data_IF_934440992994
#
_entry.id   IF_934440992994
#
_cell.length_a   1.000
_cell.length_b   1.000
_cell.length_c   1.000
_cell.angle_alpha   90.00
_cell.angle_beta   90.00
_cell.angle_gamma   90.00
#
_symmetry.space_group_name_H-M   'P 1'
#
loop_
_entity.id
_entity.type
_entity.pdbx_description
1 polymer ?
#
# COMPACT_ATOMS: atom_id res chain seq x y z
N UNK A 1 -26.81 -21.78 -12.33
CA UNK A 1 -26.95 -20.62 -13.32
C UNK A 1 -25.73 -20.14 -14.75
N UNK A 2 -26.45 -20.24 -15.85
CA UNK A 2 -25.60 -19.70 -17.09
C UNK A 2 -24.13 -19.30 -16.42
N UNK A 3 -22.86 -19.46 -16.92
CA UNK A 3 -22.07 -18.96 -16.82
C UNK A 3 -21.85 -17.87 -17.87
N UNK A 4 -21.94 -16.24 -16.94
CA UNK A 4 -21.49 -15.14 -17.98
C UNK A 4 -20.31 -14.97 -18.83
N UNK A 5 -20.18 -14.88 -19.77
CA UNK A 5 -18.68 -14.70 -20.22
C UNK A 5 -18.70 -13.31 -21.11
N UNK A 6 -17.55 -12.79 -20.39
CA UNK A 6 -16.79 -11.13 -20.92
C UNK A 6 -16.84 -11.18 -22.49
N UNK A 7 -17.66 -10.78 -22.98
CA UNK A 7 -17.84 -10.86 -24.84
C UNK A 7 -16.96 -9.38 -25.59
N UNK A 8 -16.52 -9.73 -26.51
CA UNK A 8 -15.80 -8.48 -27.37
C UNK A 8 -16.94 -7.45 -27.33
N UNK A 9 -17.82 -7.26 -27.61
CA UNK A 9 -19.27 -6.32 -27.05
C UNK A 9 -19.35 -5.85 -26.31
N UNK A 10 -19.51 -6.20 -25.60
CA UNK A 10 -19.39 -5.77 -23.86
C UNK A 10 -18.04 -5.32 -23.91
N UNK A 11 -16.80 -5.26 -23.94
CA UNK A 11 -15.74 -4.48 -24.15
C UNK A 11 -15.44 -3.36 -24.99
N UNK A 12 -16.22 -3.14 -26.09
CA UNK A 12 -16.31 -2.27 -26.69
C UNK A 12 -17.18 -0.91 -26.26
N UNK A 13 -18.13 -1.77 -25.74
CA UNK A 13 -19.46 -0.85 -25.19
C UNK A 13 -18.68 -0.10 -23.74
N UNK A 14 -17.94 -0.60 -23.37
CA UNK A 14 -17.44 0.03 -21.72
C UNK A 14 -16.85 0.82 -22.33
N UNK A 15 -15.45 0.42 -23.43
CA UNK A 15 -14.78 1.62 -23.80
C UNK A 15 -15.35 3.03 -24.30
N UNK A 16 -16.44 2.78 -24.98
CA UNK A 16 -17.50 3.66 -26.09
C UNK A 16 -17.92 4.60 -24.48
N UNK A 17 -18.35 3.98 -23.91
CA UNK A 17 -18.80 4.62 -22.65
C UNK A 17 -17.83 5.56 -21.56
N UNK A 18 -16.42 5.03 -21.74
CA UNK A 18 -15.58 5.66 -20.93
C UNK A 18 -15.03 6.93 -21.73
N UNK A 19 -14.62 6.62 -23.45
CA UNK A 19 -14.57 7.62 -24.27
C UNK A 19 -15.84 8.70 -24.32
N UNK A 20 -16.62 8.31 -23.97
CA UNK A 20 -17.68 9.49 -23.66
C UNK A 20 -17.75 10.15 -22.73
N UNK A 21 -16.43 10.29 -21.73
CA UNK A 21 -16.44 10.37 -20.14
C UNK A 21 -17.44 10.46 -19.26
N UNK A 22 -18.01 8.86 -19.36
CA UNK A 22 -18.73 8.54 -17.90
C UNK A 22 -18.09 8.04 -16.90
N UNK A 23 -18.16 8.22 -15.54
CA UNK A 23 -17.37 7.71 -14.59
C UNK A 23 -17.19 5.76 -14.48
N UNK A 24 -16.13 5.30 -14.47
CA UNK A 24 -16.19 3.88 -14.34
C UNK A 24 -17.63 2.82 -13.76
N UNK A 25 -17.64 3.84 -12.48
CA UNK A 25 -18.86 3.08 -11.01
C UNK A 25 -20.38 3.20 -11.76
N UNK A 26 -20.81 4.95 -12.63
CA UNK A 26 -21.59 4.77 -13.58
C UNK A 26 -21.71 3.66 -14.68
N UNK A 27 -20.48 3.53 -15.70
CA UNK A 27 -20.84 2.70 -16.62
C UNK A 27 -20.98 1.04 -15.53
N UNK A 28 -20.31 0.95 -14.37
CA UNK A 28 -20.68 -0.37 -13.65
C UNK A 28 -22.05 -0.91 -13.15
N UNK A 29 -22.49 0.20 -13.08
CA UNK A 29 -23.84 0.24 -12.68
C UNK A 29 -24.61 -0.06 -14.01
N UNK A 30 -24.65 0.37 -14.94
CA UNK A 30 -25.35 0.38 -16.13
C UNK A 30 -24.93 -1.11 -16.64
N UNK A 31 -24.36 -1.64 -16.80
CA UNK A 31 -23.45 -3.02 -16.68
C UNK A 31 -24.46 -4.24 -15.81
N UNK A 32 -24.39 -3.72 -14.70
CA UNK A 32 -24.93 -4.52 -13.54
C UNK A 32 -27.03 -4.57 -14.07
N UNK A 33 -26.82 -3.50 -14.05
CA UNK A 33 -28.65 -2.93 -14.45
C UNK A 33 -29.14 -3.63 -15.54
N UNK A 34 -28.07 -3.98 -16.53
CA UNK A 34 -28.49 -4.87 -17.63
C UNK A 34 -28.80 -6.45 -17.27
N UNK A 35 -28.27 -6.91 -16.22
CA UNK A 35 -28.57 -8.15 -16.06
C UNK A 35 -27.66 -9.19 -15.88
N UNK A 36 -26.14 -8.30 -16.38
CA UNK A 36 -24.74 -9.03 -15.85
C UNK A 36 -24.34 -9.35 -13.91
N UNK A 37 -23.93 -10.05 -14.12
CA UNK A 37 -23.56 -10.53 -12.60
C UNK A 37 -22.15 -9.70 -12.26
N UNK A 38 -22.53 -9.05 -10.98
CA UNK A 38 -21.57 -7.77 -10.15
C UNK A 38 -20.06 -8.06 -10.54
N UNK A 39 -19.42 -9.21 -10.22
CA UNK A 39 -18.26 -9.94 -10.11
C UNK A 39 -17.55 -9.84 -11.62
N UNK A 40 -18.64 -10.28 -12.67
CA UNK A 40 -18.27 -10.51 -14.03
C UNK A 40 -18.05 -9.21 -14.48
N UNK A 41 -19.01 -7.91 -14.53
CA UNK A 41 -19.08 -6.82 -14.63
C UNK A 41 -18.17 -6.13 -14.39
N UNK A 42 -17.53 -6.45 -13.28
CA UNK A 42 -16.24 -5.54 -12.38
C UNK A 42 -14.85 -6.29 -12.86
N UNK A 43 -15.08 -7.65 -13.68
CA UNK A 43 -13.85 -7.88 -14.06
C UNK A 43 -14.10 -7.81 -15.76
N UNK A 44 -15.05 -7.26 -16.40
CA UNK A 44 -15.01 -6.84 -17.89
C UNK A 44 -14.74 -5.53 -17.94
N UNK A 45 -15.06 -4.09 -16.95
CA UNK A 45 -14.77 -3.17 -16.60
C UNK A 45 -13.05 -3.30 -16.25
N UNK A 46 -12.39 -3.70 -15.57
CA UNK A 46 -11.08 -3.57 -15.28
C UNK A 46 -10.44 -4.40 -16.41
N UNK A 47 -10.79 -5.36 -17.04
CA UNK A 47 -10.02 -5.66 -18.09
C UNK A 47 -9.96 -4.62 -19.36
N UNK A 48 -10.94 -3.78 -19.59
CA UNK A 48 -11.41 -3.55 -20.49
C UNK A 48 -10.53 -2.08 -20.51
N UNK A 49 -10.63 -1.17 -19.88
CA UNK A 49 -10.14 0.40 -19.16
C UNK A 49 -8.55 -0.33 -19.01
N UNK A 50 -8.23 -0.77 -18.61
CA UNK A 50 -6.55 -1.29 -18.62
C UNK A 50 -6.28 -1.41 -19.17
N UNK A 51 -6.50 -2.00 -21.16
CA UNK A 51 -5.91 -1.99 -21.90
C UNK A 51 -5.65 -1.56 -22.98
N UNK A 52 -6.52 -0.01 -22.60
CA UNK A 52 -6.47 1.31 -23.65
C UNK A 52 -5.46 2.79 -23.59
N UNK A 53 -4.35 2.14 -23.23
CA UNK A 53 -3.42 3.56 -22.84
C UNK A 53 -2.48 3.54 -24.42
N UNK A 54 -2.93 4.21 -25.13
CA UNK A 54 -1.92 4.57 -25.63
C UNK A 54 -1.23 6.11 -25.33
N UNK A 55 -0.13 6.56 -25.02
CA UNK A 55 1.08 7.85 -24.93
C UNK A 55 0.71 8.46 -25.26
N UNK A 56 -0.48 9.64 -24.66
CA UNK A 56 0.06 10.71 -25.06
C UNK A 56 0.82 11.84 -24.18
N UNK A 57 1.10 13.05 -24.40
CA UNK A 57 2.32 14.09 -23.96
C UNK A 57 2.32 14.49 -22.42
N UNK A 58 3.37 14.37 -21.84
CA UNK A 58 3.51 15.36 -20.79
C UNK A 58 2.74 16.24 -20.40
N UNK A 59 1.79 16.17 -19.61
CA UNK A 59 0.93 17.50 -19.26
C UNK A 59 0.73 17.02 -17.51
N UNK A 60 0.79 18.39 -16.64
CA UNK A 60 1.00 18.20 -15.10
C UNK A 60 -0.11 17.59 -14.55
N UNK A 61 0.90 16.68 -13.37
CA UNK A 61 -0.17 15.67 -13.04
C UNK A 61 -0.80 16.33 -11.94
N UNK A 62 -2.51 16.29 -11.96
CA UNK A 62 -3.53 16.09 -10.71
C UNK A 62 -3.04 15.06 -10.08
N UNK A 63 -3.09 14.78 -8.96
CA UNK A 63 -2.12 13.90 -7.75
C UNK A 63 -2.93 12.17 -8.45
N UNK A 64 -2.10 11.39 -9.69
CA UNK A 64 -2.46 10.49 -9.44
C UNK A 64 -2.32 9.46 -7.65
N UNK A 65 -2.18 8.16 -8.04
CA UNK A 65 -1.65 7.15 -6.87
C UNK A 65 -0.18 7.58 -6.69
N UNK A 66 0.63 7.13 -5.70
CA UNK A 66 1.80 6.74 -5.58
C UNK A 66 2.10 5.58 -6.20
N UNK A 67 3.57 5.91 -7.56
CA UNK A 67 3.72 4.80 -8.18
C UNK A 67 4.76 4.52 -8.71
N UNK A 68 5.75 3.63 -8.69
CA UNK A 68 7.29 3.27 -9.11
C UNK A 68 6.92 3.54 -10.89
N UNK A 69 7.64 4.14 -11.17
CA UNK A 69 7.60 3.57 -13.13
C UNK A 69 8.09 2.40 -13.13
N UNK A 70 6.94 1.87 -13.81
CA UNK A 70 6.63 0.56 -13.92
C UNK A 70 6.35 0.64 -15.84
N UNK A 71 6.46 1.77 -16.26
CA UNK A 71 5.96 2.23 -17.71
C UNK A 71 6.88 1.33 -18.93
N UNK A 72 8.02 0.85 -18.44
CA UNK A 72 9.00 -0.33 -19.27
C UNK A 72 9.02 -1.77 -19.33
N UNK A 73 8.25 -2.22 -18.15
CA UNK A 73 8.39 -3.36 -17.15
C UNK A 73 10.23 -3.60 -16.74
N UNK A 74 10.78 -2.25 -16.56
CA UNK A 74 12.05 -2.18 -16.28
C UNK A 74 12.12 -3.22 -14.92
N UNK A 75 13.29 -3.79 -14.73
CA UNK A 75 13.42 -5.13 -13.62
C UNK A 75 13.94 -4.24 -12.88
N UNK A 76 14.72 -2.96 -12.64
CA UNK A 76 15.50 -1.99 -11.64
C UNK A 76 14.69 -0.71 -12.00
N UNK A 77 14.22 -0.10 -10.83
CA UNK A 77 14.01 1.53 -10.73
C UNK A 77 14.97 2.06 -10.24
N UNK A 78 15.49 3.27 -10.77
CA UNK A 78 16.59 4.00 -9.74
C UNK A 78 15.75 4.87 -9.11
N UNK A 79 16.05 5.15 -8.11
CA UNK A 79 15.23 5.48 -6.74
C UNK A 79 15.96 6.78 -6.32
N UNK A 80 16.47 7.45 -7.25
CA UNK A 80 17.93 8.93 -6.35
C UNK A 80 19.19 7.72 -6.32
N UNK A 81 19.38 7.60 -5.04
CA UNK A 81 20.95 7.53 -4.69
C UNK A 81 21.05 5.69 -5.17
N UNK A 82 20.30 4.94 -5.44
CA UNK A 82 19.72 3.23 -5.51
C UNK A 82 19.31 2.77 -6.17
N UNK A 83 19.72 1.81 -6.72
CA UNK A 83 19.25 1.01 -7.87
C UNK A 83 18.11 -0.41 -7.42
N UNK A 84 16.86 -0.03 -7.12
CA UNK A 84 16.44 -0.98 -6.45
C UNK A 84 15.52 -1.91 -7.77
N UNK A 85 15.74 -3.26 -7.02
CA UNK A 85 14.80 -4.06 -8.17
C UNK A 85 13.20 -4.53 -7.97
N UNK A 86 12.71 -4.39 -9.16
CA UNK A 86 11.25 -5.15 -9.07
C UNK A 86 10.99 -6.59 -9.09
N UNK A 87 10.50 -7.45 -7.98
CA UNK A 87 10.65 -8.70 -8.49
C UNK A 87 9.18 -8.78 -8.22
N UNK A 88 7.95 -7.76 -8.30
CA UNK A 88 6.74 -8.52 -8.66
C UNK A 88 5.84 -7.41 -8.64
N UNK A 89 5.28 -7.45 -9.59
CA UNK A 89 4.18 -6.11 -9.47
C UNK A 89 2.94 -6.87 -10.27
N UNK A 90 1.83 -6.87 -9.24
CA UNK A 90 0.38 -6.82 -9.58
C UNK A 90 -0.48 -5.52 -9.69
N UNK A 91 -0.85 -5.71 -10.81
CA UNK A 91 -1.94 -4.47 -11.36
C UNK A 91 -2.78 -4.43 -10.66
N UNK A 92 -3.89 -5.54 -9.91
CA UNK A 92 -4.93 -5.16 -9.78
C UNK A 92 -5.54 -6.37 -8.74
N UNK A 93 -5.53 -6.02 -7.37
CA UNK A 93 -4.81 -4.63 -6.73
C UNK A 93 -3.52 -3.99 -6.99
N UNK A 94 -3.30 -3.12 -6.47
CA UNK A 94 -1.81 -2.53 -7.27
C UNK A 94 -1.06 -3.03 -6.29
N UNK A 95 -0.17 -4.06 -5.86
CA UNK A 95 0.66 -4.73 -5.53
C UNK A 95 2.56 -4.15 -6.08
N UNK A 96 3.15 -4.09 -5.13
CA UNK A 96 4.65 -4.23 -5.53
C UNK A 96 5.70 -4.75 -4.85
N UNK A 97 6.36 -5.87 -5.29
CA UNK A 97 7.62 -6.55 -4.30
C UNK A 97 9.02 -5.44 -4.92
N UNK A 98 9.65 -5.30 -4.24
CA UNK A 98 10.76 -4.66 -3.96
C UNK A 98 12.02 -4.96 -3.85
N UNK A 99 13.45 -5.76 -3.80
CA UNK A 99 14.46 -6.04 -3.41
C UNK A 99 15.63 -4.84 -3.53
N UNK A 100 16.31 -4.95 -2.47
CA UNK A 100 17.47 -4.22 -2.37
C UNK A 100 17.07 -2.46 -1.89
N UNK A 101 16.29 -2.50 -1.85
CA UNK A 101 15.13 -1.52 -1.68
C UNK A 101 16.68 -0.03 -0.06
N UNK A 102 16.77 -1.38 0.82
CA UNK A 102 17.47 -0.67 1.68
C UNK A 102 18.99 -1.77 1.72
N UNK A 103 20.28 -1.31 1.98
CA UNK A 103 21.16 -1.80 2.46
C UNK A 103 21.31 -2.80 3.82
N UNK A 104 21.87 -3.46 3.92
CA UNK A 104 22.09 -4.42 5.45
C UNK A 104 22.34 -3.82 6.19
N UNK A 105 23.56 -2.11 6.22
CA UNK A 105 23.89 -1.54 6.73
C UNK A 105 22.66 -0.04 7.18
N UNK A 106 21.49 0.00 6.47
CA UNK A 106 20.77 0.77 6.31
C UNK A 106 19.68 0.05 7.19
N UNK A 107 19.29 -0.84 7.12
CA UNK A 107 18.27 -1.46 8.03
C UNK A 107 18.91 -1.70 9.67
N UNK A 108 20.13 -2.19 9.50
CA UNK A 108 20.62 -2.07 10.94
C UNK A 108 20.57 -1.28 11.93
N UNK A 109 21.32 0.17 11.08
CA UNK A 109 20.86 1.50 11.62
C UNK A 109 19.70 1.99 11.86
N UNK A 110 18.45 1.60 11.51
CA UNK A 110 17.40 1.94 11.50
C UNK A 110 16.87 1.60 12.85
N UNK A 111 16.89 0.04 13.01
CA UNK A 111 16.74 -0.62 13.75
C UNK A 111 17.60 -0.43 15.58
N UNK A 112 18.98 0.11 15.26
CA UNK A 112 19.76 0.56 15.86
C UNK A 112 19.11 1.69 16.86
N UNK A 113 18.55 3.11 15.96
CA UNK A 113 18.04 4.30 16.64
C UNK A 113 16.57 3.66 17.12
N UNK A 114 15.63 3.16 16.54
CA UNK A 114 14.66 2.46 16.79
C UNK A 114 14.17 2.01 18.19
N UNK A 115 15.45 0.94 18.65
CA UNK A 115 15.22 0.25 19.75
C UNK A 115 15.38 0.75 20.95
N UNK A 116 15.78 2.05 21.48
CA UNK A 116 15.82 2.56 22.75
C UNK A 116 14.33 3.23 22.76
N UNK A 117 13.56 3.36 21.82
CA UNK A 117 12.29 4.00 21.50
C UNK A 117 10.86 3.19 21.91
N UNK A 118 11.42 1.96 21.35
CA UNK A 118 10.11 1.39 21.46
C UNK A 118 8.83 0.99 22.37
N UNK A 119 8.41 1.38 22.10
CA UNK A 119 6.39 1.25 22.86
C UNK A 119 5.80 -0.23 22.92
N UNK A 120 4.77 -0.39 23.43
CA UNK A 120 3.93 -1.05 23.19
C UNK A 120 2.81 -0.36 21.87
N UNK A 121 2.83 -1.59 21.02
CA UNK A 121 1.80 -0.44 19.85
C UNK A 121 0.77 -0.58 20.14
N UNK A 122 -0.04 0.70 20.33
CA UNK A 122 -1.55 1.02 19.97
C UNK A 122 -2.34 0.56 18.55
N UNK A 123 -3.31 0.84 18.61
CA UNK A 123 -4.64 0.97 17.61
C UNK A 123 -6.05 2.16 18.15
N UNK A 124 -5.99 2.97 16.74
CA UNK A 124 -7.35 3.27 17.20
C UNK A 124 -8.51 2.44 17.66
N UNK A 125 -9.14 3.24 18.74
CA UNK A 125 -10.25 2.38 19.64
C UNK A 125 -11.03 2.37 18.34
N UNK A 126 -12.71 1.41 18.53
CA UNK A 126 -13.56 1.33 18.08
C UNK A 126 -14.80 2.37 18.38
N UNK A 127 -14.10 3.07 19.53
CA UNK A 127 -14.94 3.97 20.81
C UNK A 127 -14.57 5.37 20.58
N UNK A 128 -15.43 6.70 21.10
CA UNK A 128 -15.59 7.38 21.23
C UNK A 128 -14.10 8.34 21.58
N UNK A 129 -13.21 7.12 22.15
CA UNK A 129 -12.55 7.77 22.96
C UNK A 129 -11.06 7.00 22.44
N UNK A 130 -10.26 7.68 21.81
CA UNK A 130 -8.79 7.59 21.89
C UNK A 130 -8.30 6.45 21.41
N UNK A 131 -7.06 6.05 21.37
CA UNK A 131 -6.15 4.95 20.92
C UNK A 131 -6.11 4.27 22.31
N UNK A 132 -6.50 2.57 22.06
CA UNK A 132 -6.85 1.93 22.90
C UNK A 132 -5.44 0.58 22.59
N UNK A 133 -4.80 0.02 23.69
CA UNK A 133 -3.59 -1.14 23.34
C UNK A 133 -4.76 -2.56 22.84
N UNK A 134 -4.90 -2.93 21.74
CA UNK A 134 -5.65 -3.37 21.15
C UNK A 134 -5.07 -5.01 21.07
N UNK A 135 -5.71 -6.11 21.23
CA UNK A 135 -5.38 -7.26 20.59
C UNK A 135 -4.80 -7.62 19.51
N UNK A 136 -5.74 -6.78 18.60
CA UNK A 136 -5.39 -6.90 17.23
C UNK A 136 -3.88 -6.62 16.39
N UNK A 137 -3.23 -6.19 17.15
CA UNK A 137 -1.97 -6.03 16.82
C UNK A 137 -1.04 -6.03 18.22
N UNK A 138 -0.32 -7.16 17.63
CA UNK A 138 0.56 -7.94 19.06
C UNK A 138 2.57 -6.80 19.06
N UNK A 139 2.57 -5.89 18.80
CA UNK A 139 3.95 -5.50 18.57
C UNK A 139 4.38 -4.80 19.53
N UNK A 140 5.76 -4.07 19.25
CA UNK A 140 6.05 -3.46 19.99
C UNK A 140 6.69 -1.95 18.68
N UNK A 141 6.18 -0.72 18.87
CA UNK A 141 6.55 0.27 18.08
C UNK A 141 6.94 1.61 18.32
N UNK A 142 7.22 2.49 17.72
CA UNK A 142 7.78 3.97 17.71
C UNK A 142 7.65 4.57 16.13
N UNK A 143 8.30 5.90 16.25
CA UNK A 143 7.91 6.82 14.72
C UNK A 143 8.94 7.70 15.26
N UNK A 144 10.13 7.63 13.71
CA UNK A 144 10.64 8.83 13.29
C UNK A 144 9.71 10.06 12.92
N UNK A 145 10.72 11.48 13.88
CA UNK A 145 9.83 12.77 12.70
C UNK A 145 10.37 12.28 11.21
N UNK A 146 9.87 13.06 10.37
CA UNK A 146 10.18 13.54 9.02
C UNK A 146 11.20 13.96 9.54
N UNK A 147 12.67 12.82 8.35
CA UNK A 147 13.79 13.52 8.40
C UNK A 147 14.74 13.22 10.08
N UNK A 148 14.71 13.07 10.59
CA UNK A 148 15.09 13.24 12.19
C UNK A 148 16.66 13.12 11.86
N UNK A 149 16.98 12.09 11.27
CA UNK A 149 18.87 12.02 10.82
C UNK A 149 18.52 11.90 9.72
N UNK A 150 20.06 11.46 9.44
CA UNK A 150 20.97 11.70 8.27
C UNK A 150 20.17 10.44 7.52
N UNK A 151 20.25 8.93 8.22
CA UNK A 151 20.02 8.05 7.57
C UNK A 151 18.25 8.24 7.12
N UNK A 152 17.22 8.64 8.02
CA UNK A 152 15.86 8.32 8.03
C UNK A 152 15.99 9.32 6.87
N UNK A 153 16.46 10.70 6.38
CA UNK A 153 16.07 11.71 5.74
C UNK A 153 16.71 11.19 4.24
N UNK A 154 17.98 10.60 4.28
CA UNK A 154 17.99 9.83 2.79
C UNK A 154 16.69 8.40 2.51
N UNK A 155 16.45 7.29 3.24
CA UNK A 155 15.48 6.72 3.25
C UNK A 155 14.15 7.15 2.91
N UNK A 156 13.84 8.60 3.49
CA UNK A 156 12.73 9.13 2.79
C UNK A 156 12.40 9.79 1.26
N UNK A 157 13.75 10.57 1.15
CA UNK A 157 13.85 10.64 -0.07
C UNK A 157 14.15 9.49 -1.57
N UNK A 158 14.59 8.92 -0.84
CA UNK A 158 14.54 7.31 -1.42
C UNK A 158 13.27 7.23 -1.85
N UNK A 159 12.81 6.75 -1.46
CA UNK A 159 11.11 6.43 -0.91
C UNK A 159 10.21 7.27 -1.88
N UNK A 160 10.54 8.32 -1.72
CA UNK A 160 9.88 9.95 -2.48
C UNK A 160 10.02 9.71 -3.79
N UNK A 161 11.44 9.51 -4.48
CA UNK A 161 11.68 9.48 -6.09
C UNK A 161 11.49 8.00 -6.54
N UNK A 162 11.42 7.30 -5.40
CA UNK A 162 10.79 5.63 -6.24
C UNK A 162 9.46 5.36 -6.31
N UNK A 163 8.38 6.19 -5.16
CA UNK A 163 7.75 5.93 -5.64
C UNK A 163 6.26 7.47 -5.99
N UNK A 164 7.57 8.42 -7.02
CA UNK A 164 7.08 9.68 -7.38
C UNK A 164 5.74 10.52 -7.13
N UNK A 165 6.06 10.51 -5.13
CA UNK A 165 5.25 11.08 -4.29
C UNK A 165 5.99 12.33 -3.66
N UNK A 166 5.47 13.13 -3.46
CA UNK A 166 5.98 14.34 -2.38
C UNK A 166 6.42 13.75 -1.16
N UNK A 167 7.51 14.23 -1.05
CA UNK A 167 8.43 13.71 0.23
C UNK A 167 7.50 13.47 1.60
N UNK A 168 6.81 15.08 1.46
CA UNK A 168 5.88 16.20 2.87
C UNK A 168 4.51 15.36 2.63
N UNK A 169 4.11 14.50 1.66
CA UNK A 169 2.92 13.72 1.82
C UNK A 169 2.98 12.52 2.52
N UNK A 170 4.13 11.94 3.11
CA UNK A 170 4.80 11.39 4.06
C UNK A 170 4.17 11.45 5.36
N UNK A 171 3.58 10.47 5.99
CA UNK A 171 3.93 10.31 7.49
C UNK A 171 5.09 10.08 7.82
N UNK A 172 5.48 10.35 9.33
CA UNK A 172 7.32 9.74 9.92
C UNK A 172 6.97 8.46 9.88
N UNK A 173 8.40 7.94 9.21
CA UNK A 173 8.56 6.28 9.36
C UNK A 173 8.48 5.61 10.60
N UNK A 174 7.31 4.87 10.97
CA UNK A 174 6.88 3.82 11.89
C UNK A 174 7.66 2.69 11.91
N UNK A 175 8.63 2.05 13.05
CA UNK A 175 9.56 1.22 13.10
C UNK A 175 8.74 0.19 14.04
N UNK A 176 8.42 -1.17 13.87
CA UNK A 176 7.53 -2.41 14.64
C UNK A 176 8.70 -3.43 14.82
N UNK A 177 8.81 -3.76 15.65
CA UNK A 177 9.15 -5.22 16.38
C UNK A 177 8.06 -6.58 17.09
N UNK A 178 8.04 -7.33 16.24
CA UNK A 178 7.44 -8.56 16.36
C UNK A 178 8.43 -9.70 16.86
N UNK A 179 8.13 -10.09 18.01
CA UNK A 179 8.69 -10.95 18.60
C UNK A 179 7.80 -12.67 18.49
N UNK A 180 8.34 -13.97 18.85
CA UNK A 180 7.80 -14.97 18.46
C UNK A 180 6.13 -14.86 18.82
N UNK A 181 5.38 -15.70 18.10
CA UNK A 181 4.05 -15.43 18.29
C UNK A 181 3.25 -13.93 17.91
N UNK A 182 4.13 -13.33 17.84
CA UNK A 182 3.19 -11.76 17.69
C UNK A 182 2.64 -11.36 15.81
N UNK A 183 1.74 -10.72 16.15
CA UNK A 183 1.36 -11.08 14.68
C UNK A 183 0.47 -9.31 14.53
N UNK A 184 -0.38 -8.90 13.59
CA UNK A 184 -1.24 -7.94 13.02
C UNK A 184 -2.58 -8.91 12.52
N UNK A 185 -3.63 -8.47 12.61
CA UNK A 185 -4.55 -9.31 12.48
C UNK A 185 -5.13 -8.48 11.09
N UNK A 186 -5.56 -8.66 9.51
CA UNK A 186 -5.68 -8.62 8.48
C UNK A 186 -6.55 -6.74 8.92
N UNK A 187 -6.38 -6.12 8.29
CA UNK A 187 -6.72 -4.40 8.44
C UNK A 187 -6.87 -4.03 7.03
N UNK A 188 -6.70 -2.63 7.25
CA UNK A 188 -6.99 -1.44 5.89
C UNK A 188 -6.31 -0.50 6.50
N UNK A 189 -5.25 0.07 5.40
CA UNK A 189 -4.23 1.28 6.41
C UNK A 189 -5.14 2.63 5.81
N UNK A 190 -6.14 2.57 5.26
CA UNK A 190 -6.90 4.05 4.98
C UNK A 190 -8.14 4.02 6.37
N UNK A 191 -7.90 5.34 6.93
CA UNK A 191 -9.04 5.82 8.00
C UNK A 191 -10.32 5.82 6.88
N UNK A 192 -11.50 4.53 7.87
CA UNK A 192 -12.71 4.50 7.42
C UNK A 192 -13.89 5.36 7.49
N UNK A 193 -13.88 6.14 6.43
CA UNK A 193 -14.69 7.46 6.31
C UNK A 193 -16.13 7.29 7.35
N UNK A 194 -16.26 6.53 7.31
CA UNK A 194 -17.45 5.96 8.65
C UNK A 194 -16.97 5.90 10.18
N UNK A 195 -15.64 6.37 10.37
CA UNK A 195 -15.13 6.15 12.14
C UNK A 195 -15.61 7.51 12.54
N UNK A 196 -15.97 8.13 13.62
CA UNK A 196 -15.88 9.10 14.10
C UNK A 196 -14.78 10.18 14.58
N UNK A 197 -13.54 8.90 14.59
CA UNK A 197 -12.53 10.20 14.59
C UNK A 197 -11.78 10.60 13.13
N UNK A 198 -11.86 10.20 12.04
CA UNK A 198 -11.48 10.06 10.49
C UNK A 198 -11.84 11.72 10.33
N UNK A 199 -12.57 12.06 10.44
CA UNK A 199 -13.21 13.88 10.12
C UNK A 199 -11.88 14.88 10.46
N UNK A 200 -11.35 14.01 12.21
CA UNK A 200 -9.84 14.80 12.46
C UNK A 200 -8.67 14.74 12.24
N UNK A 201 -8.70 13.26 11.95
CA UNK A 201 -7.56 12.93 11.23
C UNK A 201 -7.01 13.47 9.89
N UNK A 202 -8.05 13.05 9.04
CA UNK A 202 -8.32 13.56 7.59
C UNK A 202 -7.44 15.41 7.37
N UNK A 203 -8.17 16.16 8.49
CA UNK A 203 -6.97 17.43 8.58
C UNK A 203 -5.76 17.67 8.33
N UNK A 204 -4.94 16.31 8.96
CA UNK A 204 -3.61 16.44 8.66
C UNK A 204 -2.67 15.01 7.44
N UNK A 205 -3.05 15.81 5.84
CA UNK A 205 -2.89 15.41 5.04
C UNK A 205 -3.77 14.60 4.35
N UNK A 206 -4.83 14.74 4.68
CA UNK A 206 -5.91 13.86 3.76
C UNK A 206 -6.43 12.52 4.23
N UNK A 207 -6.24 11.69 3.12
CA UNK A 207 -6.71 10.39 3.20
C UNK A 207 -5.19 9.64 3.21
N UNK A 208 -4.99 8.19 3.83
CA UNK A 208 -3.74 7.64 3.19
C UNK A 208 -4.49 6.90 1.60
N UNK A 209 -3.03 6.91 1.06
CA UNK A 209 -2.99 6.67 -0.38
C UNK A 209 -2.13 5.13 -1.21
N UNK A 210 -1.51 4.58 -0.35
CA UNK A 210 -0.36 3.87 0.13
C UNK A 210 0.12 3.66 0.93
N UNK A 211 0.70 2.52 0.87
CA UNK A 211 1.87 1.64 2.03
C UNK A 211 2.78 1.32 1.44
N UNK A 212 3.92 1.67 2.05
CA UNK A 212 5.30 0.91 1.86
C UNK A 212 5.64 0.03 3.33
N UNK A 213 5.63 -1.43 3.31
CA UNK A 213 6.34 -1.78 4.14
C UNK A 213 7.66 -2.20 4.05
N UNK A 214 9.07 -2.28 5.11
CA UNK A 214 10.28 -2.66 4.34
C UNK A 214 10.84 -3.11 5.66
N UNK A 215 11.33 -4.52 5.18
CA UNK A 215 11.62 -5.54 6.06
C UNK A 215 13.17 -5.19 6.43
N UNK A 216 13.03 -5.11 7.75
CA UNK A 216 14.63 -4.14 8.45
C UNK A 216 15.20 -5.79 8.35
N UNK A 217 15.29 -6.61 8.73
CA UNK A 217 15.61 -8.00 8.71
C UNK A 217 14.56 -9.41 8.19
N UNK A 218 15.45 -10.76 8.75
CA UNK A 218 14.78 -11.77 8.04
C UNK A 218 14.64 -12.91 9.54
N UNK A 219 13.22 -13.16 9.38
CA UNK A 219 12.61 -14.47 10.63
C UNK A 219 13.46 -15.29 10.06
N UNK A 220 13.27 -16.26 11.38
CA UNK A 220 13.71 -17.87 10.21
C UNK A 220 12.53 -18.16 9.86
N UNK A 221 11.44 -17.64 10.28
CA UNK A 221 10.30 -18.82 10.10
C UNK A 221 8.97 -17.46 10.14
N UNK A 222 8.05 -17.61 9.68
CA UNK A 222 6.91 -16.55 9.60
C UNK A 222 7.05 -15.40 9.47
N UNK A 223 5.81 -14.86 9.78
CA UNK A 223 6.25 -13.29 9.78
C UNK A 223 5.93 -12.48 8.23
N UNK A 224 5.17 -13.40 7.44
CA UNK A 224 5.07 -13.05 5.51
C UNK A 224 4.25 -11.86 6.22
N UNK A 225 3.90 -10.68 5.21
CA UNK A 225 2.75 -9.46 5.18
C UNK A 225 1.89 -10.36 3.93
N UNK A 226 0.47 -10.51 4.33
CA UNK A 226 -0.60 -11.66 3.97
C UNK A 226 -1.73 -10.31 3.12
N UNK A 227 -2.11 -10.70 1.86
CA UNK A 227 -3.40 -10.39 1.73
C UNK A 227 -4.54 -11.24 1.00
N UNK A 228 -5.23 -11.58 2.34
CA UNK A 228 -6.15 -12.54 2.44
C UNK A 228 -7.05 -12.62 0.73
N UNK A 229 -7.39 -11.43 0.93
CA UNK A 229 -8.31 -10.96 -0.32
C UNK A 229 -8.02 -11.36 -1.45
N UNK A 230 -6.78 -11.95 -1.84
CA UNK A 230 -6.40 -12.39 -3.20
C UNK A 230 -4.94 -13.28 -2.98
N UNK A 231 -5.10 -14.02 -1.72
CA UNK A 231 -4.36 -15.56 -1.74
C UNK A 231 -2.68 -15.34 -1.46
N UNK A 232 -2.56 -13.57 -1.19
CA UNK A 232 -1.28 -13.74 -1.64
C UNK A 232 0.07 -13.22 -0.33
N UNK A 233 0.80 -13.94 -0.12
CA UNK A 233 1.97 -13.74 1.35
C UNK A 233 3.28 -13.25 0.16
N UNK A 234 3.74 -12.00 1.02
CA UNK A 234 5.38 -11.45 0.80
C UNK A 234 5.83 -12.00 1.94
N UNK A 235 7.02 -12.77 1.91
CA UNK A 235 7.73 -13.22 2.72
C UNK A 235 9.16 -11.95 3.33
N UNK A 236 9.28 -11.81 4.83
CA UNK A 236 10.43 -10.87 4.83
C UNK A 236 11.61 -10.88 4.60
N UNK A 237 12.15 -10.48 3.69
CA UNK A 237 13.64 -10.22 3.14
C UNK A 237 13.96 -9.46 3.88
N UNK A 238 15.69 -8.96 4.51
CA UNK A 238 16.30 -7.86 5.27
C UNK A 238 16.46 -6.98 3.70
N UNK A 239 16.26 -6.01 3.45
CA UNK A 239 16.26 -4.93 2.40
C UNK A 239 15.27 -4.66 1.46
N UNK A 240 14.23 -5.59 1.49
CA UNK A 240 13.21 -5.91 0.55
C UNK A 240 11.85 -5.01 1.16
N UNK A 241 10.97 -4.82 -0.03
CA UNK A 241 9.60 -3.57 0.89
C UNK A 241 8.46 -4.80 -0.10
N UNK A 242 7.30 -4.79 0.66
CA UNK A 242 6.14 -4.21 0.07
C UNK A 242 5.69 -2.93 -0.65
N UNK A 243 5.24 -2.40 -1.44
CA UNK A 243 4.41 -1.86 -1.79
C UNK A 243 2.96 -1.74 -1.97
N UNK A 244 2.00 -1.26 -1.87
CA UNK A 244 0.18 -1.11 -2.02
C UNK A 244 -0.18 -0.09 -2.36
N UNK A 245 -1.21 0.42 -3.12
CA UNK A 245 -1.87 1.87 -3.30
C UNK A 245 -3.52 1.27 -3.59
N UNK A 246 -4.33 2.40 -3.26
CA UNK A 246 -5.78 2.56 -2.96
C UNK A 246 -6.55 3.36 -2.99
N UNK A 247 -6.84 3.74 -4.48
CA UNK A 247 -8.11 4.86 -4.78
C UNK A 247 -9.09 5.44 -3.97
N UNK A 248 -9.11 4.68 -3.23
CA UNK A 248 -10.41 4.77 -2.80
C UNK A 248 -10.42 4.09 -1.28
N UNK A 249 -11.13 4.80 -0.08
CA UNK A 249 -11.34 3.67 1.24
C UNK A 249 -12.22 2.92 1.45
N UNK A 250 -12.18 2.17 0.57
CA UNK A 250 -12.99 0.87 0.70
C UNK A 250 -12.59 -0.67 0.61
N UNK A 251 -13.35 -1.45 0.55
CA UNK A 251 -12.98 -2.97 0.55
C UNK A 251 -12.62 -3.37 -0.69
N UNK A 252 -13.01 -2.92 -1.67
CA UNK A 252 -12.94 -3.00 -3.27
C UNK A 252 -11.60 -2.96 -3.70
N UNK A 253 -10.92 -2.26 -2.95
CA UNK A 253 -9.64 -2.26 -3.02
C UNK A 253 -8.86 -3.09 -3.14
N UNK A 254 -9.32 -4.24 -2.54
CA UNK A 254 -8.59 -5.95 -2.06
C UNK A 254 -6.90 -5.55 -1.44
N UNK A 255 -7.20 -4.37 -0.99
CA UNK A 255 -5.68 -4.13 0.28
C UNK A 255 -5.95 -4.51 1.46
N UNK A 256 -6.88 -5.20 1.73
CA UNK A 256 -6.66 -5.97 3.23
C UNK A 256 -5.55 -6.46 3.29
N UNK A 257 -4.74 -6.49 4.68
CA UNK A 257 -3.59 -7.18 4.67
C UNK A 257 -3.15 -7.31 6.29
N UNK A 258 -2.15 -8.24 6.84
CA UNK A 258 -1.86 -8.44 7.80
C UNK A 258 -0.23 -8.65 7.91
N UNK A 259 -0.14 -8.91 9.26
CA UNK A 259 1.11 -9.46 9.13
C UNK A 259 1.26 -11.14 10.26
N UNK A 260 1.73 -12.09 9.33
CA UNK A 260 0.78 -13.67 9.78
C UNK A 260 2.11 -13.42 10.95
N UNK A 261 1.63 -14.69 11.89
CA UNK A 261 2.75 -14.57 12.90
C UNK A 261 4.41 -15.05 13.03
N UNK A 262 5.19 -14.41 13.50
CA UNK A 262 6.41 -14.76 13.64
C UNK A 262 6.62 -16.12 14.10
N UNK A 263 7.06 -16.95 13.66
CA UNK A 263 6.97 -18.56 14.20
C UNK A 263 9.05 -18.73 14.61
N UNK A 264 9.56 -18.18 14.18
CA UNK A 264 11.45 -18.57 14.61
C UNK A 264 12.04 -17.02 14.62
N UNK A 265 12.72 -16.50 15.44
CA UNK A 265 13.43 -15.29 15.41
C UNK A 265 12.29 -14.15 15.53
N UNK A 266 12.97 -13.15 15.10
CA UNK A 266 11.73 -11.77 15.12
C UNK A 266 11.87 -10.99 14.21
N UNK A 267 10.88 -10.50 13.59
CA UNK A 267 10.56 -9.33 12.65
C UNK A 267 10.24 -8.07 13.11
N UNK A 268 11.27 -7.10 12.13
CA UNK A 268 11.32 -5.86 12.44
C UNK A 268 11.11 -5.04 10.55
N UNK A 269 9.97 -4.34 10.71
CA UNK A 269 9.64 -3.61 9.78
C UNK A 269 9.82 -1.74 10.01
N UNK A 270 10.15 -1.17 9.02
CA UNK A 270 9.28 0.17 8.72
C UNK A 270 8.40 0.41 7.96
N UNK A 271 7.46 0.91 8.72
CA UNK A 271 6.19 1.34 7.35
C UNK A 271 6.09 2.78 6.97
N UNK A 272 5.93 3.02 5.98
CA UNK A 272 5.95 4.21 5.52
C UNK A 272 4.21 4.58 4.91
N UNK A 273 3.57 5.68 5.19
CA UNK A 273 2.02 5.88 5.05
C UNK A 273 2.45 7.10 4.28
N UNK A 274 1.52 6.57 3.11
CA UNK A 274 1.37 7.56 2.19
C UNK A 274 0.23 8.98 2.12
N UNK A 275 -0.10 10.03 2.17
CA UNK A 275 -0.77 10.66 2.62
C UNK A 275 -1.61 11.59 0.85
N UNK A 276 -2.62 11.84 0.58
CA UNK A 276 -3.33 12.44 -0.19
C UNK A 276 -2.33 13.67 -0.25
N UNK A 277 -2.44 14.62 1.10
CA UNK A 277 -2.17 15.59 1.14
C UNK A 277 -0.92 16.31 2.00
N UNK A 278 -0.16 17.23 1.79
CA UNK A 278 1.10 17.42 2.46
C UNK A 278 0.49 17.26 3.98
N UNK A 279 1.61 16.51 4.89
CA UNK A 279 1.54 16.10 6.04
C UNK A 279 2.47 16.90 7.09
N UNK A 280 1.36 17.94 8.00
CA UNK A 280 1.74 18.28 8.70
C UNK A 280 1.34 17.96 10.48
#
# INVERSE_FOLDING_TARGET
MSQQVITPELCAWITEQDQAGHASDSILAAVIGSGWDEVVAREALARTLGQAATPAPAVQATPGLPEPDLSRFAPVVMAGDRAVKVVMALRQPRVVVFADLLSEAECDGIVALASTRLARSETVATGAEGSEVNAARTSDGMFFERGESDLIRRVEARIATLLRWPLDHGEGLQVLRYRPGAEYQPHYDYFDPAHVSTPGILKRGGQRVGTLVIYLNTPGAGGSTIFPDIGLDVAPVKGNAVFFSYDRPHPSTQTLHGGSPVLEGEKWVATKWLRQGVFT
#
